data_IF_244549579545
#
_entry.id   IF_244549579545
#
_cell.length_a   1.000
_cell.length_b   1.000
_cell.length_c   1.000
_cell.angle_alpha   90.00
_cell.angle_beta   90.00
_cell.angle_gamma   90.00
#
_symmetry.space_group_name_H-M   'P 1'
#
loop_
_entity.id
_entity.type
_entity.pdbx_description
1 polymer ?
#
# COMPACT_ATOMS: atom_id res chain seq x y z
N UNK A 1 10.65 -41.97 -25.95
CA UNK A 1 9.34 -41.32 -26.17
C UNK A 1 8.90 -40.56 -24.86
N UNK A 2 9.46 -41.16 -23.39
CA UNK A 2 9.44 -40.51 -22.57
C UNK A 2 9.94 -39.35 -22.00
N UNK A 3 11.07 -38.51 -22.75
CA UNK A 3 11.86 -37.67 -22.52
C UNK A 3 11.51 -36.31 -23.36
N UNK A 4 10.44 -36.58 -24.51
CA UNK A 4 10.00 -35.50 -25.52
C UNK A 4 8.98 -35.20 -24.69
N UNK A 5 8.09 -35.35 -24.03
CA UNK A 5 6.56 -35.04 -23.09
C UNK A 5 7.01 -34.29 -21.75
N UNK A 6 8.17 -34.49 -21.27
CA UNK A 6 9.06 -33.90 -19.63
C UNK A 6 9.21 -32.23 -20.60
N UNK A 7 10.06 -31.77 -22.26
CA UNK A 7 10.11 -31.06 -22.38
C UNK A 7 9.32 -30.08 -22.57
N UNK A 8 8.42 -30.89 -23.47
CA UNK A 8 6.41 -30.32 -23.70
C UNK A 8 5.93 -29.68 -22.74
N UNK A 9 5.63 -30.71 -21.91
CA UNK A 9 5.73 -29.71 -20.68
C UNK A 9 5.67 -28.81 -20.13
N UNK A 10 7.42 -28.84 -19.94
CA UNK A 10 8.10 -27.59 -20.05
C UNK A 10 8.11 -26.29 -20.75
N UNK A 11 8.15 -26.72 -21.79
CA UNK A 11 7.82 -25.43 -22.80
C UNK A 11 6.50 -24.93 -22.88
N UNK A 12 5.12 -25.46 -22.78
CA UNK A 12 3.60 -25.05 -22.44
C UNK A 12 3.98 -24.45 -21.21
N UNK A 13 3.74 -25.25 -19.70
CA UNK A 13 3.15 -24.62 -18.84
C UNK A 13 4.29 -23.35 -18.20
N UNK A 14 5.75 -23.32 -18.27
CA UNK A 14 6.75 -22.22 -17.56
C UNK A 14 6.14 -21.09 -18.49
N UNK A 15 5.58 -20.92 -19.89
CA UNK A 15 5.36 -19.45 -20.48
C UNK A 15 4.03 -19.43 -19.95
N UNK A 16 3.10 -20.49 -19.70
CA UNK A 16 1.67 -20.22 -19.14
C UNK A 16 1.49 -19.49 -17.90
N UNK A 17 2.39 -19.88 -16.99
CA UNK A 17 2.88 -20.14 -15.78
C UNK A 17 3.51 -18.54 -15.41
N UNK A 18 4.37 -18.52 -16.57
CA UNK A 18 4.91 -16.90 -17.05
C UNK A 18 3.83 -15.78 -16.86
N UNK A 19 3.29 -15.93 -17.87
CA UNK A 19 2.33 -15.75 -18.54
C UNK A 19 1.11 -14.80 -17.56
N UNK A 20 0.85 -15.78 -16.96
CA UNK A 20 -0.35 -15.55 -15.07
C UNK A 20 0.51 -14.77 -14.49
N UNK A 21 2.07 -15.25 -14.28
CA UNK A 21 2.53 -14.41 -13.17
C UNK A 21 3.05 -12.66 -14.01
N UNK A 22 2.84 -13.08 -15.17
CA UNK A 22 3.88 -11.51 -15.70
C UNK A 22 3.09 -10.39 -15.23
N UNK A 23 1.59 -10.15 -15.21
CA UNK A 23 0.36 -9.87 -14.78
C UNK A 23 0.29 -9.00 -13.49
N UNK A 24 1.42 -9.76 -12.74
CA UNK A 24 1.09 -9.71 -11.25
C UNK A 24 2.41 -8.74 -11.12
N UNK A 25 2.00 -7.30 -10.86
CA UNK A 25 3.21 -6.53 -10.44
C UNK A 25 2.68 -6.58 -8.74
N UNK A 26 3.35 -7.36 -7.73
CA UNK A 26 2.72 -7.40 -6.59
C UNK A 26 3.01 -5.87 -5.31
N UNK A 27 2.22 -5.42 -5.16
CA UNK A 27 2.64 -4.65 -4.13
C UNK A 27 3.24 -5.24 -2.63
N UNK A 28 4.60 -4.63 -2.12
CA UNK A 28 4.81 -5.00 -0.79
C UNK A 28 5.04 -4.40 -0.06
N UNK A 29 5.22 -4.74 1.31
CA UNK A 29 5.17 -4.57 2.29
C UNK A 29 3.75 -4.54 3.07
N UNK A 30 3.22 -5.55 2.37
CA UNK A 30 1.70 -5.79 3.07
C UNK A 30 1.14 -6.69 4.50
N UNK A 31 2.51 -7.26 5.24
CA UNK A 31 2.76 -7.83 6.19
C UNK A 31 3.21 -6.94 6.93
N UNK A 32 3.95 -5.43 7.06
CA UNK A 32 4.21 -5.15 7.92
C UNK A 32 2.69 -3.89 8.05
N UNK A 33 2.21 -4.12 6.76
CA UNK A 33 0.58 -3.12 7.29
C UNK A 33 -0.14 -4.12 8.10
N UNK A 34 -0.12 -4.90 7.60
CA UNK A 34 -1.33 -6.15 8.65
C UNK A 34 -0.91 -5.69 10.06
N UNK A 35 1.01 -6.27 10.37
CA UNK A 35 1.55 -6.51 11.77
C UNK A 35 0.85 -4.79 12.41
N UNK A 36 0.90 -3.60 11.52
CA UNK A 36 0.43 -2.53 12.19
C UNK A 36 -0.93 -2.29 12.72
N UNK A 37 -1.87 -2.83 12.06
CA UNK A 37 -3.16 -3.19 12.40
C UNK A 37 -3.09 -4.12 13.62
N UNK A 38 -2.16 -5.47 13.72
CA UNK A 38 -2.23 -6.33 14.83
C UNK A 38 -1.75 -5.90 15.83
N UNK A 39 -1.04 -5.01 15.97
CA UNK A 39 -0.53 -4.69 16.99
C UNK A 39 -1.31 -3.13 18.07
N UNK A 40 -2.26 -2.87 16.86
CA UNK A 40 -3.24 -1.63 17.93
C UNK A 40 -4.58 -2.36 17.61
N UNK A 41 -4.92 -3.64 17.52
CA UNK A 41 -5.97 -4.11 17.16
C UNK A 41 -6.92 -3.91 18.46
N UNK A 42 -6.49 -4.50 19.64
CA UNK A 42 -7.09 -4.85 21.06
C UNK A 42 -7.21 -3.42 21.76
N UNK A 43 -6.56 -2.71 21.67
CA UNK A 43 -6.07 -1.61 22.71
C UNK A 43 -6.37 -0.31 21.29
N UNK A 44 -6.82 -0.46 20.55
CA UNK A 44 -7.31 1.09 20.09
C UNK A 44 -8.48 1.16 18.78
N UNK A 45 -8.07 -0.21 17.85
CA UNK A 45 -9.20 -0.58 17.09
C UNK A 45 -10.47 -0.50 17.64
N UNK A 46 -10.35 -1.91 18.45
CA UNK A 46 -11.45 -3.05 18.94
C UNK A 46 -12.21 -1.87 19.66
N UNK A 47 -11.83 -1.12 20.54
CA UNK A 47 -12.42 0.17 21.48
C UNK A 47 -13.37 1.19 20.76
N UNK A 48 -12.55 1.59 19.66
CA UNK A 48 -13.36 2.29 19.05
C UNK A 48 -14.76 2.05 17.86
N UNK A 49 -14.71 0.70 17.12
CA UNK A 49 -15.50 -0.30 17.00
C UNK A 49 -16.66 -0.29 17.73
N UNK A 50 -16.28 -1.10 18.94
CA UNK A 50 -17.43 -1.20 19.99
C UNK A 50 -17.92 0.42 19.98
N UNK A 51 -17.09 1.17 20.55
CA UNK A 51 -17.59 2.32 20.74
C UNK A 51 -18.79 3.17 19.83
N UNK A 52 -18.46 3.10 18.61
CA UNK A 52 -19.41 3.15 17.70
C UNK A 52 -20.59 2.32 17.05
N UNK A 53 -20.29 0.75 17.65
CA UNK A 53 -21.22 -0.14 17.31
C UNK A 53 -21.04 -0.99 18.40
N UNK A 54 -22.28 -0.41 19.66
CA UNK A 54 -21.60 -1.22 21.08
C UNK A 54 -22.91 -2.81 21.07
N UNK A 55 -23.10 -3.23 20.05
CA UNK A 55 -24.01 -4.61 19.83
C UNK A 55 -22.79 -5.27 19.05
N UNK A 56 -21.89 -4.97 18.79
CA UNK A 56 -21.01 -5.69 17.93
C UNK A 56 -20.37 -6.96 18.45
N UNK A 57 -20.88 -8.53 18.24
CA UNK A 57 -20.76 -9.55 18.21
C UNK A 57 -19.18 -9.66 18.58
N UNK A 58 -18.55 -10.80 18.47
CA UNK A 58 -16.94 -11.36 18.34
C UNK A 58 -16.98 -11.90 16.91
N UNK A 59 -17.69 -12.63 16.33
CA UNK A 59 -18.05 -12.98 15.23
C UNK A 59 -18.15 -11.91 14.02
N UNK A 60 -18.63 -11.02 14.65
CA UNK A 60 -18.66 -9.31 13.81
C UNK A 60 -17.70 -8.41 13.47
N UNK A 61 -16.66 -8.44 14.94
CA UNK A 61 -15.27 -7.89 15.45
C UNK A 61 -14.79 -8.64 14.63
N UNK A 62 -14.52 -10.20 14.33
CA UNK A 62 -13.49 -10.95 13.45
C UNK A 62 -13.70 -10.70 12.30
N UNK A 63 -14.66 -10.38 11.58
CA UNK A 63 -15.40 -10.17 9.78
C UNK A 63 -14.78 -8.48 9.72
N UNK A 64 -14.72 -7.51 10.78
CA UNK A 64 -14.77 -6.26 10.57
C UNK A 64 -12.67 -6.00 10.65
N UNK A 65 -12.03 -7.34 11.60
CA UNK A 65 -10.87 -6.86 11.36
C UNK A 65 -10.03 -7.31 9.80
N UNK A 66 -10.64 -8.14 9.05
CA UNK A 66 -10.31 -8.95 7.85
C UNK A 66 -10.77 -7.38 6.74
N UNK A 67 -11.65 -6.37 7.20
CA UNK A 67 -11.94 -5.40 6.25
C UNK A 67 -10.78 -4.47 7.05
N UNK A 68 -10.26 -4.14 8.05
CA UNK A 68 -9.15 -3.48 8.56
C UNK A 68 -7.91 -3.53 7.78
N UNK A 69 -7.51 -5.05 8.00
CA UNK A 69 -6.65 -5.38 6.55
C UNK A 69 -6.94 -5.02 5.58
N UNK A 70 -8.22 -5.53 4.76
CA UNK A 70 -8.12 -4.72 3.69
C UNK A 70 -7.92 -3.23 3.62
N UNK A 71 -8.23 -2.51 4.16
CA UNK A 71 -7.99 -1.25 4.16
C UNK A 71 -6.36 -0.92 4.54
N UNK A 72 -5.66 -1.64 5.21
CA UNK A 72 -4.66 -0.92 5.24
C UNK A 72 -2.99 -1.07 4.57
N UNK A 73 -4.07 -1.64 2.96
CA UNK A 73 -3.16 -2.08 1.58
C UNK A 73 -4.15 -1.31 0.41
N UNK A 74 -5.65 -0.88 0.83
CA UNK A 74 -6.23 -0.25 -0.23
C UNK A 74 -5.52 0.59 -1.41
N UNK A 75 -5.20 1.57 -0.58
CA UNK A 75 -4.34 2.94 -1.67
C UNK A 75 -3.25 1.51 -2.41
N UNK A 76 -2.90 0.66 -2.41
CA UNK A 76 -2.05 0.23 -3.38
C UNK A 76 -2.80 -1.08 -4.34
N UNK A 77 -3.68 -0.78 -4.11
CA UNK A 77 -4.85 -1.74 -5.08
C UNK A 77 -4.21 -1.33 -6.74
N UNK A 78 -3.64 -0.25 -6.85
CA UNK A 78 -3.43 -0.06 -8.11
C UNK A 78 -2.49 -0.93 -9.00
N UNK A 79 -1.33 -1.02 -7.75
CA UNK A 79 -0.14 -2.15 -8.26
C UNK A 79 -0.73 -3.10 -8.40
N UNK A 80 -1.78 -4.04 -8.30
CA UNK A 80 -2.23 -5.65 -8.61
C UNK A 80 -2.77 -5.53 -9.83
N UNK A 81 -2.56 -6.79 -10.33
CA UNK A 81 -2.97 -7.19 -12.10
C UNK A 81 -4.47 -6.69 -12.05
N UNK A 82 -4.71 -5.78 -13.08
CA UNK A 82 -5.73 -5.32 -13.75
C UNK A 82 -5.71 -3.85 -12.52
N UNK A 83 -5.19 -3.59 -11.85
CA UNK A 83 -5.44 -2.23 -10.96
C UNK A 83 -4.94 -1.44 -11.76
N UNK A 84 -5.32 -0.29 -11.34
CA UNK A 84 -5.41 1.26 -11.59
C UNK A 84 -4.14 2.12 -11.20
N UNK A 85 -2.82 2.20 -11.58
CA UNK A 85 -1.56 2.94 -11.24
C UNK A 85 -2.06 4.29 -10.86
N UNK A 86 -3.44 4.76 -11.57
CA UNK A 86 -3.86 6.42 -11.50
C UNK A 86 -4.39 5.86 -9.95
N UNK A 87 -5.35 5.29 -9.46
CA UNK A 87 -6.13 5.53 -8.08
C UNK A 87 -5.04 5.53 -7.04
N UNK A 88 -3.43 4.51 -7.30
CA UNK A 88 -2.83 4.24 -6.44
C UNK A 88 -1.77 5.35 -6.37
N UNK A 89 -1.86 6.48 -7.62
CA UNK A 89 -0.64 7.49 -7.46
C UNK A 89 -1.86 8.99 -6.58
N UNK A 90 -3.30 8.93 -7.25
CA UNK A 90 -4.63 9.99 -6.56
C UNK A 90 -4.33 9.32 -5.04
N UNK A 91 -4.57 8.61 -4.31
CA UNK A 91 -4.75 7.89 -3.28
C UNK A 91 -3.31 7.87 -1.90
N UNK A 92 -2.19 8.58 -2.90
CA UNK A 92 -0.86 8.37 -2.22
C UNK A 92 -0.66 9.90 -2.23
N UNK A 93 -0.79 10.71 -3.31
CA UNK A 93 -0.11 12.30 -3.55
C UNK A 93 -1.16 13.12 -3.86
N UNK A 94 -2.25 12.93 -3.74
CA UNK A 94 -3.37 13.94 -4.28
C UNK A 94 -4.65 13.91 -3.13
N UNK A 95 -4.68 14.62 -2.22
CA UNK A 95 -5.85 14.74 -1.63
C UNK A 95 -5.61 13.62 -0.47
N UNK A 96 -4.15 12.90 -0.05
CA UNK A 96 -4.12 11.60 0.11
C UNK A 96 -4.54 11.58 1.94
N UNK A 97 -5.06 12.94 3.12
CA UNK A 97 -5.53 13.18 3.96
C UNK A 97 -6.96 13.22 3.61
N UNK A 98 -7.96 13.61 2.91
CA UNK A 98 -8.77 14.33 2.45
C UNK A 98 -9.48 12.79 2.65
N UNK A 99 -9.08 11.83 1.16
CA UNK A 99 -9.67 10.32 1.12
C UNK A 99 -9.82 9.69 2.19
N UNK A 100 -9.24 9.67 3.33
CA UNK A 100 -8.94 8.99 4.47
C UNK A 100 -10.39 9.50 5.22
N UNK A 101 -10.37 10.84 5.34
CA UNK A 101 -11.88 11.42 6.16
C UNK A 101 -12.81 11.13 5.48
N UNK A 102 -12.29 10.92 3.95
CA UNK A 102 -14.02 10.77 3.80
C UNK A 102 -14.01 9.47 3.69
N UNK A 103 -13.40 8.62 3.71
CA UNK A 103 -13.66 6.92 4.35
C UNK A 103 -13.98 7.22 5.48
N UNK A 104 -13.66 7.59 6.72
CA UNK A 104 -14.39 7.39 8.01
C UNK A 104 -15.49 8.54 7.64
N UNK A 105 -15.52 9.40 7.15
CA UNK A 105 -17.46 10.44 7.26
C UNK A 105 -18.09 9.29 6.20
N UNK A 106 -17.69 8.77 5.44
CA UNK A 106 -19.47 8.17 4.52
C UNK A 106 -19.57 6.60 5.41
N UNK A 107 -18.43 6.17 6.40
CA UNK A 107 -18.94 4.22 7.00
C UNK A 107 -20.33 4.70 7.43
N UNK A 108 -20.88 3.62 6.93
CA UNK A 108 -22.17 3.61 7.79
C UNK A 108 -22.41 2.60 8.40
N UNK A 109 -21.41 1.51 8.20
CA UNK A 109 -21.45 0.06 8.74
C UNK A 109 -20.19 0.00 10.12
N UNK A 110 -20.12 -1.11 10.56
CA UNK A 110 -18.86 -2.06 11.34
C UNK A 110 -17.57 -2.37 10.63
N UNK A 111 -18.40 -2.82 9.44
CA UNK A 111 -17.40 -2.97 8.30
C UNK A 111 -16.35 -1.86 7.51
N UNK A 112 -17.62 -0.95 7.46
CA UNK A 112 -16.75 -0.17 6.31
C UNK A 112 -16.08 0.75 7.42
N UNK A 113 -16.43 1.16 8.57
CA UNK A 113 -15.76 1.55 9.77
C UNK A 113 -14.35 1.58 9.44
N UNK A 114 -14.16 -0.18 9.93
CA UNK A 114 -13.31 -0.95 10.12
C UNK A 114 -12.13 -0.57 9.10
N UNK A 115 -12.92 -0.97 7.29
CA UNK A 115 -11.90 -0.74 6.59
C UNK A 115 -11.45 0.79 6.21
N UNK A 116 -12.10 1.67 6.80
CA UNK A 116 -11.75 3.34 6.75
C UNK A 116 -10.60 3.22 7.71
N UNK A 117 -10.82 2.99 9.25
CA UNK A 117 -9.08 2.89 10.01
C UNK A 117 -8.35 2.22 9.77
N UNK A 118 -8.59 0.51 8.72
CA UNK A 118 -7.46 -0.26 8.14
C UNK A 118 -6.42 1.27 7.08
N UNK A 119 -7.26 2.03 6.27
CA UNK A 119 -7.20 3.38 5.44
C UNK A 119 -6.04 4.59 6.16
N UNK A 120 -6.73 4.46 7.34
CA UNK A 120 -5.64 5.49 8.17
C UNK A 120 -4.58 4.73 8.72
N UNK A 121 -4.51 3.35 8.97
CA UNK A 121 -3.44 2.66 9.11
C UNK A 121 -2.19 2.87 7.89
N UNK A 122 -3.04 2.70 6.52
CA UNK A 122 -1.66 2.76 6.01
C UNK A 122 -1.61 4.29 5.44
N UNK A 123 -2.33 5.27 5.82
CA UNK A 123 -1.61 6.74 5.58
C UNK A 123 -0.89 7.14 6.83
N UNK A 124 -0.88 6.50 7.95
CA UNK A 124 0.04 6.31 8.93
C UNK A 124 1.28 6.00 8.52
N UNK A 125 1.13 4.67 7.94
CA UNK A 125 2.34 3.52 7.37
C UNK A 125 3.17 4.27 6.92
N UNK A 126 2.94 4.82 5.57
CA UNK A 126 3.60 5.47 4.59
C UNK A 126 4.12 7.02 4.61
N UNK A 127 3.76 7.97 5.54
CA UNK A 127 3.83 9.19 5.76
C UNK A 127 5.08 9.07 6.77
N UNK A 128 5.27 7.79 7.26
CA UNK A 128 6.54 7.78 8.44
C UNK A 128 7.32 6.75 7.80
N UNK A 129 6.94 5.45 7.49
CA UNK A 129 7.69 4.08 7.29
C UNK A 129 8.60 4.64 5.83
N UNK A 130 8.12 5.47 4.84
CA UNK A 130 9.11 6.15 3.91
C UNK A 130 10.06 6.58 3.92
N UNK A 131 10.11 7.73 4.91
CA UNK A 131 10.80 8.51 4.62
C UNK A 131 11.74 8.40 5.66
N UNK A 132 11.41 7.22 6.86
CA UNK A 132 12.23 6.78 8.06
C UNK A 132 12.85 5.63 8.03
N UNK A 133 12.50 4.93 6.93
CA UNK A 133 12.38 3.14 6.79
C UNK A 133 13.06 3.00 5.81
N UNK A 134 11.88 3.04 4.80
CA UNK A 134 12.88 2.42 3.21
C UNK A 134 13.77 3.17 2.86
N UNK A 135 13.20 4.23 2.38
CA UNK A 135 13.72 5.76 1.62
C UNK A 135 15.52 5.24 2.33
N UNK A 136 15.77 5.20 3.72
CA UNK A 136 16.84 5.04 3.77
C UNK A 136 17.21 3.76 3.91
N UNK A 137 17.01 2.76 4.37
CA UNK A 137 16.88 1.45 4.36
C UNK A 137 17.31 1.01 2.92
N UNK A 138 17.02 1.63 1.67
CA UNK A 138 17.60 1.10 0.06
C UNK A 138 18.47 1.28 -0.62
N UNK A 139 19.43 2.72 0.05
CA UNK A 139 21.02 3.04 -0.30
C UNK A 139 22.14 2.31 0.61
N UNK A 140 21.48 1.55 1.68
CA UNK A 140 22.13 0.70 2.63
C UNK A 140 22.24 -0.73 2.10
N UNK A 141 21.41 -1.28 1.72
CA UNK A 141 21.38 -2.76 0.94
C UNK A 141 22.16 -2.49 -0.89
N UNK A 142 21.65 -1.43 -1.49
CA UNK A 142 22.00 -1.34 -2.91
C UNK A 142 23.30 -0.04 -2.83
N UNK A 143 24.00 -0.35 -2.70
CA UNK A 143 24.97 0.50 -2.86
C UNK A 143 25.59 1.29 -4.24
N UNK A 144 24.97 0.40 -5.45
CA UNK A 144 25.03 1.20 -7.00
C UNK A 144 23.76 2.33 -7.09
N UNK A 145 22.85 1.94 -5.93
CA UNK A 145 21.76 2.42 -5.87
C UNK A 145 22.07 4.25 -5.24
N UNK A 146 22.37 4.09 -4.08
CA UNK A 146 23.33 4.89 -3.35
C UNK A 146 23.90 5.63 -4.43
N UNK A 147 25.31 5.02 -5.04
CA UNK A 147 26.30 5.66 -5.57
C UNK A 147 25.49 7.03 -6.68
N UNK A 148 24.20 6.77 -6.98
CA UNK A 148 23.70 7.58 -7.76
C UNK A 148 22.33 8.64 -7.67
N UNK A 149 21.66 8.65 -6.44
CA UNK A 149 20.59 9.03 -5.59
C UNK A 149 20.75 9.46 -4.34
N UNK A 150 21.81 9.17 -3.94
CA UNK A 150 22.37 9.10 -2.26
C UNK A 150 21.76 8.58 -1.16
N UNK A 151 21.73 9.15 0.18
CA UNK A 151 21.64 8.67 1.27
C UNK A 151 20.25 8.19 1.83
N UNK A 152 18.99 8.78 0.95
CA UNK A 152 17.71 8.59 0.50
C UNK A 152 17.30 8.43 -0.91
N UNK A 153 16.61 7.39 -1.07
CA UNK A 153 16.19 7.11 -2.27
C UNK A 153 14.62 6.94 -2.23
N UNK A 154 13.70 7.89 -3.28
CA UNK A 154 12.10 7.84 -2.95
C UNK A 154 11.54 6.92 -3.88
N UNK A 155 10.75 6.50 -3.85
CA UNK A 155 9.77 5.19 -4.83
C UNK A 155 9.88 6.27 -6.22
N UNK A 156 9.78 7.13 -6.69
CA UNK A 156 9.67 8.04 -7.92
C UNK A 156 11.04 7.96 -8.33
N UNK A 157 12.34 7.96 -7.57
CA UNK A 157 13.44 7.82 -7.99
C UNK A 157 13.84 6.10 -8.59
N UNK A 158 13.27 5.53 -7.83
CA UNK A 158 14.13 4.31 -8.07
C UNK A 158 12.95 3.06 -7.25
N UNK A 159 12.22 2.88 -7.71
CA UNK A 159 11.45 1.60 -7.52
C UNK A 159 11.53 0.26 -6.97
N UNK A 160 12.21 -0.49 -8.54
CA UNK A 160 12.68 -1.66 -8.21
C UNK A 160 13.57 -1.83 -6.68
N UNK A 161 14.15 -0.85 -6.06
CA UNK A 161 15.02 -1.43 -5.16
C UNK A 161 14.11 -1.09 -3.68
N UNK A 162 13.08 0.19 -3.61
CA UNK A 162 12.23 0.29 -2.83
C UNK A 162 11.16 -0.82 -2.50
N UNK A 163 10.51 -1.87 -3.35
CA UNK A 163 9.88 -2.87 -3.77
C UNK A 163 10.69 -4.01 -2.79
N UNK A 164 11.59 -4.19 -3.23
CA UNK A 164 12.52 -5.70 -2.91
C UNK A 164 13.05 -4.99 -1.42
N UNK A 165 13.14 -3.80 -1.02
CA UNK A 165 13.96 -3.71 0.39
C UNK A 165 12.62 -3.81 1.47
N UNK A 166 10.89 -3.77 1.23
CA UNK A 166 10.17 -3.98 1.59
C UNK A 166 9.78 -5.08 1.91
N UNK A 167 9.79 -6.21 0.24
CA UNK A 167 9.61 -7.33 0.61
C UNK A 167 10.80 -8.14 1.28
N UNK A 168 11.93 -7.56 1.20
CA UNK A 168 13.12 -8.63 1.98
C UNK A 168 13.00 -8.32 3.47
N UNK A 169 12.42 -7.16 4.29
CA UNK A 169 12.25 -6.64 5.57
C UNK A 169 11.02 -7.49 5.50
N UNK A 170 10.04 -7.72 5.13
CA UNK A 170 8.35 -8.69 5.24
C UNK A 170 9.35 -10.38 5.42
N UNK A 171 10.32 -10.74 4.96
CA UNK A 171 10.68 -11.99 4.81
C UNK A 171 11.19 -11.85 6.00
N UNK A 172 12.39 -11.45 6.50
CA UNK A 172 13.29 -11.38 7.33
C UNK A 172 12.13 -11.60 8.92
N UNK A 173 10.81 -10.82 9.15
CA UNK A 173 10.27 -10.39 10.14
C UNK A 173 9.54 -11.98 10.26
N UNK A 174 8.98 -12.38 9.07
CA UNK A 174 8.60 -13.55 9.11
C UNK A 174 9.35 -14.92 9.16
N UNK A 175 10.45 -14.83 8.71
CA UNK A 175 11.36 -15.92 9.39
C UNK A 175 11.69 -15.61 10.90
N UNK A 176 11.53 -14.26 11.42
CA UNK A 176 11.86 -14.41 13.12
C UNK A 176 10.41 -14.76 13.60
N UNK A 177 9.63 -14.77 13.10
CA UNK A 177 8.11 -15.03 13.65
C UNK A 177 7.79 -14.00 14.18
N UNK A 178 8.24 -12.46 13.85
CA UNK A 178 7.76 -10.90 14.56
C UNK A 178 5.80 -10.62 13.38
N UNK A 179 5.80 -11.45 12.92
CA UNK A 179 4.51 -11.00 12.22
C UNK A 179 3.51 -12.26 12.61
N UNK A 180 2.32 -12.25 12.47
CA UNK A 180 1.05 -13.11 12.73
C UNK A 180 1.27 -14.68 11.77
N UNK A 181 1.30 -15.33 11.96
CA UNK A 181 1.27 -16.21 11.04
C UNK A 181 0.46 -16.53 10.20
N UNK A 182 0.42 -16.78 8.95
CA UNK A 182 -0.26 -17.05 7.68
C UNK A 182 -1.56 -17.46 8.30
N UNK A 183 -1.45 -18.65 8.34
CA UNK A 183 -2.60 -19.27 9.43
C UNK A 183 -3.49 -18.35 10.69
N UNK A 184 -3.31 -17.40 11.15
CA UNK A 184 -3.87 -16.16 12.05
C UNK A 184 -4.38 -15.29 10.48
N UNK A 185 -4.16 -15.27 9.94
CA UNK A 185 -4.71 -14.38 8.38
C UNK A 185 -5.57 -15.02 8.00
N UNK A 186 -5.54 -15.99 7.61
CA UNK A 186 -6.39 -16.87 6.64
C UNK A 186 -7.58 -17.25 7.21
N UNK A 187 -7.51 -17.48 8.29
CA UNK A 187 -8.41 -17.70 9.36
C UNK A 187 -9.66 -16.30 9.27
N UNK A 188 -8.71 -15.30 9.79
CA UNK A 188 -9.23 -13.53 9.71
C UNK A 188 -10.00 -13.12 8.70
N UNK A 189 -9.01 -13.85 7.53
CA UNK A 189 -9.48 -13.16 6.53
C UNK A 189 -8.99 -11.92 5.77
N UNK A 190 -9.61 -11.41 4.17
CA UNK A 190 -8.89 -10.45 4.08
C UNK A 190 -10.06 -9.93 3.27
N UNK A 191 -10.93 -8.57 3.57
CA UNK A 191 -11.99 -7.76 2.87
C UNK A 191 -11.69 -6.73 2.42
N UNK A 192 -12.83 -6.49 1.35
CA UNK A 192 -12.53 -4.86 1.07
C UNK A 192 -13.88 -4.73 1.08
N UNK A 193 -14.47 -3.63 1.43
CA UNK A 193 -15.48 -2.37 1.82
C UNK A 193 -15.73 -1.99 0.74
N UNK A 194 -16.21 -2.32 -0.98
CA UNK A 194 -16.36 -1.81 -2.15
C UNK A 194 -17.08 -0.33 -1.72
N UNK A 195 -18.08 0.10 -0.82
CA UNK A 195 -19.13 0.81 -1.31
C UNK A 195 -19.02 2.04 -0.69
N UNK A 196 -18.22 1.93 0.57
CA UNK A 196 -17.24 2.76 1.06
C UNK A 196 -16.52 3.62 0.66
N UNK A 197 -15.23 2.51 -0.20
CA UNK A 197 -14.51 3.25 -1.27
C UNK A 197 -14.86 3.77 -2.28
N UNK A 198 -16.67 3.56 -3.32
CA UNK A 198 -16.99 4.22 -4.27
C UNK A 198 -17.41 5.42 -3.49
N UNK A 199 -17.64 5.56 -2.21
CA UNK A 199 -18.41 7.30 -1.86
C UNK A 199 -17.37 8.14 -1.58
N UNK A 200 -16.28 7.30 -1.29
CA UNK A 200 -15.20 8.43 -0.51
C UNK A 200 -14.56 8.75 -1.59
N UNK A 201 -13.92 7.51 -2.88
CA UNK A 201 -12.88 8.27 -3.72
C UNK A 201 -14.08 9.57 -4.76
N UNK A 202 -15.41 9.28 -4.85
CA UNK A 202 -16.20 9.90 -5.27
C UNK A 202 -16.18 11.36 -4.91
N UNK A 203 -16.48 11.21 -3.57
CA UNK A 203 -16.06 12.57 -3.26
C UNK A 203 -14.93 13.65 -2.51
N UNK A 204 -13.99 12.95 -2.55
CA UNK A 204 -12.76 13.49 -2.53
C UNK A 204 -12.35 13.84 -3.96
N UNK A 205 -12.15 13.04 -5.33
CA UNK A 205 -11.94 13.50 -6.28
C UNK A 205 -12.86 13.19 -7.96
N UNK A 206 -14.32 13.73 -7.18
CA UNK A 206 -15.65 13.78 -8.14
C UNK A 206 -15.23 13.07 -9.22
N UNK A 207 -14.62 12.20 -9.03
CA UNK A 207 -14.51 10.63 -10.66
C UNK A 207 -15.15 9.97 -9.60
N UNK A 208 -15.71 8.90 -10.16
CA UNK A 208 -15.94 7.35 -10.32
C UNK A 208 -15.08 6.57 -10.10
N UNK A 209 -15.00 5.55 -9.49
CA UNK A 209 -14.25 4.11 -9.42
C UNK A 209 -13.80 3.40 -10.96
N UNK A 210 -15.32 3.82 -11.69
CA UNK A 210 -14.87 2.90 -13.39
C UNK A 210 -14.39 4.19 -14.08
N UNK A 211 -14.09 5.58 -13.87
CA UNK A 211 -13.81 6.22 -13.97
C UNK A 211 -11.99 5.46 -14.58
N UNK A 212 -11.37 5.30 -13.79
CA UNK A 212 -10.04 5.03 -13.40
C UNK A 212 -9.71 3.22 -13.44
N UNK A 213 -10.63 2.69 -13.29
CA UNK A 213 -10.53 1.62 -13.44
C UNK A 213 -11.08 0.58 -14.64
N UNK A 214 -10.74 0.06 -15.30
CA UNK A 214 -11.48 -0.56 -16.71
C UNK A 214 -12.02 -1.55 -16.23
N UNK A 215 -12.09 -2.46 -15.30
CA UNK A 215 -12.84 -3.58 -14.41
C UNK A 215 -12.24 -3.92 -12.76
N UNK A 216 -13.21 -3.02 -12.42
CA UNK A 216 -13.42 -2.43 -10.78
C UNK A 216 -13.34 -4.31 -9.83
N UNK A 217 -14.19 -4.79 -10.16
CA UNK A 217 -14.54 -6.19 -10.04
C UNK A 217 -13.21 -7.00 -10.12
N UNK A 218 -12.75 -7.19 -11.68
CA UNK A 218 -11.78 -7.95 -11.83
C UNK A 218 -10.40 -7.94 -11.03
N UNK A 219 -10.45 -6.78 -10.66
CA UNK A 219 -9.05 -5.86 -9.93
C UNK A 219 -9.24 -5.88 -8.56
N UNK A 220 -10.34 -5.97 -7.83
CA UNK A 220 -10.36 -6.21 -6.32
C UNK A 220 -10.51 -8.09 -6.35
N UNK A 221 -10.84 -8.74 -7.28
CA UNK A 221 -10.79 -10.03 -7.08
C UNK A 221 -9.41 -10.34 -7.14
N UNK A 222 -8.27 -9.84 -7.92
CA UNK A 222 -6.94 -10.58 -7.97
C UNK A 222 -6.21 -9.61 -7.41
N UNK A 223 -6.70 -8.81 -6.41
CA UNK A 223 -6.14 -7.73 -5.39
C UNK A 223 -6.14 -8.43 -4.19
N UNK A 224 -7.65 -9.15 -3.70
CA UNK A 224 -7.77 -10.08 -2.83
C UNK A 224 -7.03 -11.31 -2.89
N UNK A 225 -6.96 -12.27 -4.38
CA UNK A 225 -6.15 -12.86 -4.56
C UNK A 225 -4.86 -12.98 -3.90
N UNK A 226 -4.07 -11.91 -4.54
CA UNK A 226 -2.79 -11.68 -4.38
C UNK A 226 -2.43 -11.35 -2.66
N UNK A 227 -3.45 -10.77 -2.13
CA UNK A 227 -2.63 -10.80 -0.58
C UNK A 227 -2.86 -11.67 0.23
N UNK A 228 -4.33 -12.46 0.16
CA UNK A 228 -4.24 -13.62 0.98
C UNK A 228 -3.55 -14.85 0.50
N UNK A 229 -3.28 -14.96 -0.80
CA UNK A 229 -2.86 -16.22 -0.97
C UNK A 229 -1.70 -16.12 -1.81
N UNK A 230 -1.37 -15.48 -2.42
CA UNK A 230 0.03 -15.13 -3.35
C UNK A 230 1.27 -14.74 -2.29
N UNK A 231 0.66 -13.67 -2.23
CA UNK A 231 1.98 -13.15 -0.95
C UNK A 231 2.72 -13.68 0.01
N UNK A 232 2.01 -14.30 0.73
CA UNK A 232 2.14 -15.44 2.14
C UNK A 232 2.96 -16.61 1.41
N UNK A 233 2.57 -17.40 0.67
CA UNK A 233 3.12 -18.39 0.10
C UNK A 233 4.08 -17.82 -0.23
N UNK A 234 4.65 -16.61 -1.55
CA UNK A 234 5.58 -16.50 -1.98
C UNK A 234 6.98 -16.14 -0.67
N UNK A 235 6.27 -15.29 0.00
CA UNK A 235 7.24 -15.00 1.66
C UNK A 235 7.92 -16.07 2.02
N UNK A 236 6.91 -17.58 2.20
CA UNK A 236 7.32 -18.62 2.77
C UNK A 236 8.65 -19.39 2.27
N UNK A 237 8.42 -19.10 0.54
CA UNK A 237 9.19 -19.90 -0.11
C UNK A 237 10.41 -18.76 0.00
N UNK A 238 10.54 -17.45 -0.04
CA UNK A 238 11.24 -16.70 -0.26
C UNK A 238 12.31 -16.95 1.41
N UNK A 239 11.94 -17.16 2.35
CA UNK A 239 12.32 -17.33 3.84
C UNK A 239 12.72 -18.32 3.23
N UNK A 240 12.57 -19.91 3.08
CA UNK A 240 13.17 -21.15 3.00
C UNK A 240 14.23 -20.92 1.09
N UNK A 241 14.42 -19.92 0.69
CA UNK A 241 15.45 -20.12 0.11
C UNK A 241 16.54 -19.15 0.48
N UNK A 242 16.42 -18.09 1.37
CA UNK A 242 17.18 -17.27 2.05
C UNK A 242 17.55 -17.69 3.32
N UNK A 243 17.07 -19.06 4.32
CA UNK A 243 17.33 -19.49 5.29
C UNK A 243 18.84 -19.21 6.07
N UNK A 244 19.81 -19.12 5.05
CA UNK A 244 21.40 -19.24 5.54
C UNK A 244 21.49 -17.70 5.84
N UNK A 245 20.83 -17.45 4.82
CA UNK A 245 21.96 -15.70 5.12
C UNK A 245 20.73 -14.90 6.01
N UNK A 246 19.76 -15.01 6.05
CA UNK A 246 18.78 -14.31 7.51
C UNK A 246 19.34 -14.85 8.54
N UNK A 247 19.96 -16.52 8.53
CA UNK A 247 20.61 -17.17 10.30
C UNK A 247 22.03 -16.08 10.16
N UNK A 248 22.70 -16.25 9.30
CA UNK A 248 23.70 -15.52 9.35
C UNK A 248 23.87 -13.93 9.67
N UNK A 249 22.77 -13.48 8.99
CA UNK A 249 23.05 -11.84 9.04
C UNK A 249 22.67 -11.15 10.76
N UNK A 250 22.52 -11.93 11.53
CA UNK A 250 22.29 -11.74 12.91
C UNK A 250 22.31 -13.15 14.23
N UNK A 251 22.95 -13.64 15.10
CA UNK A 251 22.87 -14.00 15.83
C UNK A 251 22.82 -13.47 16.82
N UNK A 252 21.74 -12.27 17.40
CA UNK A 252 21.07 -12.37 18.60
C UNK A 252 20.94 -11.05 18.64
N UNK A 253 19.91 -10.09 17.56
CA UNK A 253 18.57 -8.83 17.84
C UNK A 253 17.59 -9.81 18.51
N UNK A 254 17.64 -9.04 19.93
CA UNK A 254 16.20 -9.66 20.75
C UNK A 254 15.22 -9.15 20.37
N UNK A 255 14.21 -10.24 20.93
CA UNK A 255 12.90 -9.56 20.42
C UNK A 255 12.14 -8.30 21.21
N UNK A 256 12.82 -7.83 21.91
CA UNK A 256 12.65 -6.66 23.22
C UNK A 256 12.71 -5.37 22.49
N UNK A 257 13.06 -5.25 20.68
CA UNK A 257 12.38 -3.58 20.34
C UNK A 257 11.63 -3.58 19.24
N UNK A 258 10.86 -4.73 19.13
CA UNK A 258 9.34 -4.77 18.22
C UNK A 258 8.25 -4.58 18.97
N UNK A 259 7.66 -3.25 18.50
CA UNK A 259 6.55 -3.49 19.53
C UNK A 259 5.34 -4.50 19.55
N UNK A 260 5.54 -4.95 18.09
CA UNK A 260 4.51 -6.40 18.18
C UNK A 260 4.89 -7.53 18.93
N UNK A 261 4.16 -7.30 19.98
CA UNK A 261 4.00 -8.79 21.10
C UNK A 261 2.65 -9.41 21.07
N UNK A 262 2.36 -10.00 19.59
CA UNK A 262 1.94 -10.88 19.78
C UNK A 262 2.12 -12.34 20.55
N UNK A 263 2.09 -12.04 21.68
CA UNK A 263 2.58 -13.30 22.30
C UNK A 263 2.13 -14.23 22.13
N UNK A 264 3.39 -15.70 21.44
CA UNK A 264 3.14 -16.82 21.01
C UNK A 264 1.62 -17.66 21.77
N UNK A 265 1.91 -17.38 22.92
CA UNK A 265 1.33 -18.28 24.11
C UNK A 265 -0.26 -17.30 23.76
N UNK A 266 -0.31 -15.91 23.47
CA UNK A 266 -1.94 -15.50 23.52
C UNK A 266 -2.66 -16.00 22.35
N UNK A 267 -1.86 -16.23 21.02
CA UNK A 267 -2.18 -17.19 20.04
C UNK A 267 -2.48 -18.44 20.77
N UNK A 268 -1.83 -19.07 21.15
CA UNK A 268 -1.90 -20.52 21.31
C UNK A 268 -2.81 -20.84 22.09
N UNK A 269 -3.56 -19.89 23.03
CA UNK A 269 -4.41 -19.90 23.94
C UNK A 269 -6.10 -19.83 23.69
N UNK A 270 -5.70 -18.71 21.98
CA UNK A 270 -6.90 -18.19 21.70
C UNK A 270 -7.79 -19.39 20.52
N UNK A 271 -6.07 -19.87 20.04
CA UNK A 271 -6.84 -20.50 18.59
C UNK A 271 -5.76 -21.62 18.78
N UNK A 272 -4.81 -22.80 19.43
CA UNK A 272 -4.15 -23.47 19.36
C UNK A 272 -2.94 -23.45 18.76
N UNK A 273 -2.32 -24.83 18.79
CA UNK A 273 -0.84 -24.82 18.49
C UNK A 273 -0.13 -25.26 17.02
N UNK A 274 -1.09 -24.91 16.06
CA UNK A 274 -0.91 -25.42 14.41
C UNK A 274 0.03 -24.38 13.54
N UNK A 275 1.27 -24.15 14.28
CA UNK A 275 2.68 -23.75 13.16
C UNK A 275 3.28 -24.72 12.50
N UNK A 276 1.96 -24.17 11.04
CA UNK A 276 2.59 -25.59 9.70
C UNK A 276 4.24 -25.01 9.24
N UNK A 277 4.88 -25.81 9.81
CA UNK A 277 6.42 -25.67 9.07
C UNK A 277 6.09 -25.79 8.06
N UNK A 278 7.27 -25.35 7.00
CA UNK A 278 7.22 -25.68 5.48
C UNK A 278 7.67 -26.90 4.86
N UNK A 279 5.79 -27.27 4.12
CA UNK A 279 5.72 -28.70 4.02
C UNK A 279 6.49 -29.07 3.02
N UNK A 280 6.25 -30.47 2.49
CA UNK A 280 6.94 -31.00 1.33
C UNK A 280 7.30 -29.97 0.29
N UNK A 281 5.75 -29.50 0.12
CA UNK A 281 5.56 -28.98 -1.51
C UNK A 281 6.36 -27.06 -1.52
N UNK A 282 6.53 -26.57 -0.20
CA UNK A 282 7.01 -25.48 0.26
C UNK A 282 8.55 -26.03 -0.38
N UNK A 283 9.00 -27.24 -0.38
CA UNK A 283 10.86 -27.28 -0.74
C UNK A 283 10.60 -27.62 -1.92
N UNK A 284 9.68 -28.08 -2.69
CA UNK A 284 9.70 -28.08 -3.85
C UNK A 284 9.83 -26.86 -4.86
N UNK A 285 8.44 -26.53 -4.27
CA UNK A 285 8.42 -24.87 -4.88
C UNK A 285 9.60 -23.76 -5.22
N UNK A 286 10.39 -23.95 -3.62
CA UNK A 286 11.29 -23.22 -3.54
C UNK A 286 12.43 -23.82 -4.24
N UNK A 287 12.73 -24.68 -4.85
CA UNK A 287 14.03 -25.32 -5.56
C UNK A 287 13.50 -24.59 -7.48
N UNK A 288 12.49 -24.69 -7.77
CA UNK A 288 11.64 -24.04 -9.09
C UNK A 288 12.05 -22.70 -9.20
N UNK A 289 11.75 -22.32 -7.81
CA UNK A 289 12.14 -20.51 -7.31
C UNK A 289 13.65 -20.25 -7.50
N UNK A 290 13.97 -21.10 -7.21
CA UNK A 290 15.81 -20.66 -7.34
C UNK A 290 16.09 -20.22 -8.86
N UNK A 291 15.21 -21.40 -9.51
CA UNK A 291 15.58 -21.52 -11.31
C UNK A 291 14.58 -20.54 -12.10
N UNK A 292 14.10 -19.81 -11.45
CA UNK A 292 13.29 -19.02 -12.65
C UNK A 292 13.81 -17.90 -12.70
N UNK A 293 13.76 -16.96 -13.54
CA UNK A 293 14.21 -15.79 -14.35
C UNK A 293 13.63 -14.28 -13.43
N UNK A 294 14.59 -13.94 -12.81
CA UNK A 294 14.11 -12.55 -11.82
C UNK A 294 13.83 -11.68 -12.53
N UNK A 295 12.67 -11.79 -14.15
CA UNK A 295 12.43 -10.45 -14.52
C UNK A 295 11.14 -10.10 -14.41
N UNK A 296 10.68 -9.07 -15.44
CA UNK A 296 9.29 -8.53 -14.65
C UNK A 296 8.73 -8.64 -12.91
N UNK A 297 7.42 -8.96 -12.84
CA UNK A 297 6.79 -9.45 -11.86
C UNK A 297 8.11 -9.82 -11.18
N UNK A 298 8.45 -11.09 -11.30
CA UNK A 298 9.64 -11.88 -10.46
C UNK A 298 10.61 -11.32 -9.66
N UNK A 299 11.06 -9.73 -10.31
CA UNK A 299 12.60 -8.79 -10.04
C UNK A 299 12.38 -8.75 -8.60
N UNK A 300 11.08 -8.53 -7.93
CA UNK A 300 11.11 -8.86 -6.40
C UNK A 300 11.84 -9.79 -5.81
N UNK A 301 11.67 -11.01 -6.58
CA UNK A 301 12.37 -12.14 -5.75
C UNK A 301 14.14 -12.18 -5.94
N UNK A 302 14.48 -10.96 -6.37
CA UNK A 302 15.90 -10.77 -6.37
C UNK A 302 16.18 -9.68 -5.43
N UNK A 303 15.39 -9.89 -3.90
CA UNK A 303 15.73 -8.94 -2.55
C UNK A 303 16.66 -9.61 -2.39
N UNK A 304 17.28 -8.58 -1.67
CA UNK A 304 18.78 -9.15 -0.90
C UNK A 304 18.00 -8.72 0.60
N UNK A 305 18.78 -9.41 1.51
CA UNK A 305 18.62 -9.53 3.26
C UNK A 305 18.93 -7.94 3.53
N UNK A 306 18.38 -7.68 4.21
CA UNK A 306 18.64 -5.89 4.31
C UNK A 306 19.62 -6.59 5.82
N UNK A 307 20.47 -5.57 5.90
CA UNK A 307 21.77 -5.19 6.39
C UNK A 307 21.24 -4.64 7.94
N UNK A 308 21.55 -5.26 9.10
CA UNK A 308 21.62 -4.96 10.53
C UNK A 308 21.07 -3.48 10.65
N UNK A 309 21.79 -2.80 9.98
CA UNK A 309 21.59 -0.94 10.34
C UNK A 309 20.10 -0.71 9.15
N UNK A 310 20.18 -1.40 8.32
CA UNK A 310 18.40 -1.20 6.90
C UNK A 310 17.52 -1.67 8.24
N UNK A 311 17.57 -2.72 8.63
CA UNK A 311 16.83 -3.37 9.44
C UNK A 311 16.47 -2.80 10.46
N UNK A 312 17.44 -2.76 11.36
CA UNK A 312 17.15 -1.45 12.47
C UNK A 312 16.33 0.17 12.15
N UNK A 313 16.64 0.97 10.98
CA UNK A 313 15.71 1.71 10.38
C UNK A 313 14.31 1.37 10.19
N UNK A 314 14.08 0.23 9.61
CA UNK A 314 12.53 -0.41 9.18
C UNK A 314 12.00 -0.78 10.29
N UNK A 315 12.94 -1.23 11.45
CA UNK A 315 12.16 -1.50 12.51
C UNK A 315 11.61 -0.22 13.92
N UNK A 316 12.51 0.96 13.32
CA UNK A 316 12.17 2.56 14.24
C UNK A 316 11.39 2.65 13.26
N UNK A 317 11.06 2.81 12.02
CA UNK A 317 10.13 3.64 11.07
C UNK A 317 8.51 2.52 11.24
N UNK A 318 8.36 1.19 11.72
CA UNK A 318 7.23 1.01 12.11
C UNK A 318 6.97 0.72 13.50
N UNK A 319 7.61 1.58 14.71
CA UNK A 319 7.33 1.45 15.87
C UNK A 319 6.74 3.38 15.95
N UNK A 320 7.71 4.16 15.25
CA UNK A 320 7.03 5.37 14.88
C UNK A 320 5.82 5.55 14.46
N UNK A 321 5.71 4.29 13.40
CA UNK A 321 4.46 4.25 12.36
C UNK A 321 3.10 4.13 13.82
N UNK A 322 3.49 3.03 14.52
CA UNK A 322 2.55 2.52 15.78
C UNK A 322 2.15 3.65 16.83
N UNK A 323 3.32 4.35 16.93
CA UNK A 323 2.91 5.40 17.62
C UNK A 323 1.99 6.86 17.82
N UNK A 324 2.16 7.07 15.95
CA UNK A 324 1.37 8.10 15.69
C UNK A 324 -0.13 7.60 14.84
N UNK A 325 -0.07 6.03 14.66
CA UNK A 325 -1.13 5.79 13.94
C UNK A 325 -2.35 5.88 15.38
N UNK A 326 -1.91 5.42 16.54
CA UNK A 326 -2.28 5.62 17.85
C UNK A 326 -2.94 6.64 18.43
N UNK A 327 -2.62 7.73 18.13
CA UNK A 327 -2.48 8.97 18.22
C UNK A 327 -4.25 9.62 16.99
N UNK A 328 -3.70 9.02 15.77
CA UNK A 328 -4.71 9.28 14.99
C UNK A 328 -6.24 8.76 15.20
N UNK A 329 -5.77 7.47 15.63
CA UNK A 329 -7.09 6.77 16.44
C UNK A 329 -7.57 7.54 17.51
N UNK A 330 -7.06 7.93 18.38
CA UNK A 330 -7.44 8.42 19.85
C UNK A 330 -7.99 10.35 19.31
N UNK A 331 -7.84 10.39 17.95
CA UNK A 331 -8.42 11.39 17.42
C UNK A 331 -9.28 11.11 16.51
N UNK A 332 -9.58 10.14 15.73
CA UNK A 332 -10.58 9.75 15.14
C UNK A 332 -11.78 9.66 16.59
N UNK A 333 -11.56 9.07 17.52
CA UNK A 333 -12.36 8.92 18.75
C UNK A 333 -12.89 10.21 19.33
N UNK A 334 -12.46 10.92 19.26
CA UNK A 334 -12.26 12.34 20.14
C UNK A 334 -13.25 13.39 18.78
N UNK A 335 -13.33 12.68 17.43
CA UNK A 335 -14.26 13.71 16.17
C UNK A 335 -13.28 14.75 15.88
N UNK A 336 -11.73 14.50 15.84
CA UNK A 336 -10.88 15.69 15.79
C UNK A 336 -9.57 15.31 15.20
N UNK A 337 -10.11 14.42 14.03
CA UNK A 337 -9.24 13.92 13.12
C UNK A 337 -8.90 14.83 12.16
N UNK A 338 -7.65 15.53 11.90
CA UNK A 338 -7.45 16.57 10.87
C UNK A 338 -6.15 15.74 10.29
N UNK A 339 -6.08 15.26 9.16
CA UNK A 339 -5.02 14.91 7.88
C UNK A 339 -4.71 15.96 7.12
N UNK A 340 -3.20 15.95 7.48
CA UNK A 340 -2.28 16.89 6.30
C UNK A 340 -2.26 16.28 5.13
N UNK A 341 -2.78 17.05 3.57
CA UNK A 341 -2.23 16.26 2.61
C UNK A 341 -0.40 16.29 2.25
N UNK A 342 -0.55 14.98 2.32
CA UNK A 342 0.71 14.74 2.04
C UNK A 342 1.46 13.92 1.13
N UNK A 343 2.66 13.75 0.74
CA UNK A 343 3.23 12.34 -0.44
C UNK A 343 3.57 11.46 0.21
N UNK A 344 2.92 10.43 -0.28
CA UNK A 344 3.06 9.17 0.93
C UNK A 344 4.91 8.49 1.26
N UNK A 345 5.34 8.62 -0.28
CA UNK A 345 6.65 8.17 -0.43
C UNK A 345 7.67 9.31 0.36
N UNK A 346 7.77 10.92 0.80
CA UNK A 346 8.41 11.66 1.02
C UNK A 346 7.87 12.09 2.90
N UNK A 347 6.80 11.92 2.96
CA UNK A 347 5.87 12.40 4.37
C UNK A 347 5.35 14.04 4.32
N UNK A 348 5.77 14.72 3.29
CA UNK A 348 6.14 16.12 2.91
C UNK A 348 4.28 16.53 2.33
N UNK A 349 4.12 17.97 2.73
CA UNK A 349 3.18 18.33 2.26
C UNK A 349 3.05 18.31 0.49
N UNK A 350 1.90 17.84 0.11
CA UNK A 350 1.86 17.80 -1.36
C UNK A 350 1.65 18.90 -1.99
N UNK A 351 2.61 19.16 -2.78
CA UNK A 351 3.09 20.74 -3.44
C UNK A 351 3.32 20.31 -5.06
N UNK A 352 3.11 21.07 -5.64
CA UNK A 352 3.57 21.33 -7.11
C UNK A 352 5.02 21.44 -7.36
N UNK A 353 5.70 20.66 -8.19
CA UNK A 353 7.25 20.34 -8.15
C UNK A 353 8.03 19.84 -7.11
N UNK A 354 7.10 19.31 -5.82
CA UNK A 354 7.99 18.88 -5.03
C UNK A 354 8.21 17.19 -5.11
N UNK A 355 7.15 16.49 -5.63
CA UNK A 355 7.53 14.83 -6.29
C UNK A 355 6.66 14.75 -7.40
N UNK A 356 6.99 14.22 -8.02
CA UNK A 356 7.26 14.29 -9.34
C UNK A 356 6.02 12.99 -9.72
N UNK A 357 5.38 12.01 -9.01
CA UNK A 357 4.54 10.98 -9.09
C UNK A 357 2.87 12.20 -9.01
N UNK A 358 3.27 12.98 -7.91
CA UNK A 358 2.21 14.35 -7.67
C UNK A 358 1.62 15.04 -8.66
N UNK A 359 3.11 15.49 -9.34
CA UNK A 359 2.47 16.35 -10.32
C UNK A 359 1.69 15.97 -12.00
N UNK A 360 2.08 13.98 -11.80
CA UNK A 360 1.54 13.68 -13.03
C UNK A 360 0.31 13.47 -12.42
N UNK A 361 0.19 13.02 -11.40
CA UNK A 361 -1.59 12.68 -11.35
C UNK A 361 -2.58 13.68 -10.75
N UNK A 362 -2.00 15.25 -10.19
CA UNK A 362 -2.65 16.00 -10.62
C UNK A 362 -3.05 16.65 -12.02
N UNK A 363 -1.73 16.46 -12.50
CA UNK A 363 -1.96 16.90 -14.44
C UNK A 363 -3.18 16.17 -14.72
N UNK A 364 -3.02 14.57 -14.68
CA UNK A 364 -3.80 13.25 -15.25
C UNK A 364 -4.94 13.49 -14.59
N UNK A 365 -5.55 13.94 -13.39
CA UNK A 365 -6.79 14.22 -12.46
C UNK A 365 -7.10 15.31 -13.09
N UNK A 366 -6.48 16.57 -13.66
CA UNK A 366 -7.39 17.45 -14.28
C UNK A 366 -7.78 17.31 -16.06
N UNK A 367 -6.98 16.46 -16.32
CA UNK A 367 -7.28 16.35 -17.55
C UNK A 367 -8.81 15.00 -17.52
N UNK A 368 -9.10 14.40 -16.52
CA UNK A 368 -10.06 13.42 -16.65
C UNK A 368 -11.25 14.08 -16.30
N UNK A 369 -10.88 15.45 -15.46
CA UNK A 369 -12.02 16.29 -15.42
C UNK A 369 -12.71 17.00 -16.42
N UNK A 370 -11.50 17.35 -17.51
CA UNK A 370 -11.76 18.53 -18.27
C UNK A 370 -12.68 17.04 -19.39
N UNK A 371 -12.11 16.16 -19.59
CA UNK A 371 -12.76 15.54 -20.51
C UNK A 371 -14.20 15.09 -20.20
N UNK A 372 -14.46 15.22 -18.44
CA UNK A 372 -16.14 14.79 -18.06
C UNK A 372 -16.62 16.61 -17.89
N UNK A 373 -15.96 17.90 -18.10
CA UNK A 373 -16.74 19.06 -18.51
C UNK A 373 -16.65 19.43 -17.19
N UNK A 374 -15.83 19.12 -16.15
CA UNK A 374 -16.00 19.77 -15.00
C UNK A 374 -17.70 19.04 -14.33
N UNK A 375 -18.07 18.19 -15.35
CA UNK A 375 -19.13 17.70 -14.06
C UNK A 375 -19.19 17.01 -12.68
N UNK A 376 -20.10 17.27 -11.56
CA UNK A 376 -20.24 17.18 -10.37
C UNK A 376 -18.67 18.13 -9.63
N UNK A 377 -18.11 19.04 -10.07
CA UNK A 377 -16.72 18.82 -9.53
C UNK A 377 -17.27 19.82 -8.45
N UNK A 378 -16.37 19.59 -7.10
CA UNK A 378 -16.56 19.63 -5.89
C UNK A 378 -15.93 21.35 -5.73
N UNK A 379 -16.41 21.88 -4.88
CA UNK A 379 -15.62 23.58 -4.63
C UNK A 379 -14.57 22.90 -3.80
N UNK A 380 -14.21 22.08 -2.85
CA UNK A 380 -13.02 21.59 -2.38
C UNK A 380 -11.82 21.43 -3.24
N UNK A 381 -12.19 20.10 -4.17
CA UNK A 381 -11.17 19.85 -5.35
C UNK A 381 -10.70 20.81 -6.40
N UNK A 382 -11.85 21.90 -6.83
CA UNK A 382 -11.57 22.57 -7.79
C UNK A 382 -10.38 23.99 -6.91
N UNK A 383 -10.89 24.32 -4.97
CA UNK A 383 -9.86 24.91 -4.88
C UNK A 383 -8.21 24.66 -4.86
N UNK A 384 -8.43 23.30 -4.32
CA UNK A 384 -6.90 22.34 -4.53
C UNK A 384 -5.94 22.39 -5.58
N UNK A 385 -7.05 21.97 -6.80
CA UNK A 385 -6.09 22.16 -7.88
C UNK A 385 -5.51 23.14 -8.46
N UNK A 386 -6.36 24.02 -8.10
CA UNK A 386 -6.05 25.77 -8.50
C UNK A 386 -5.03 26.06 -7.75
N UNK A 387 -4.59 25.37 -6.15
CA UNK A 387 -4.04 26.02 -5.01
C UNK A 387 -2.66 25.41 -5.47
N UNK A 388 -2.58 24.06 -6.31
CA UNK A 388 -1.40 22.94 -6.38
C UNK A 388 -0.51 23.67 -7.79
N UNK A 389 -1.32 24.44 -8.86
CA UNK A 389 -1.38 24.89 -10.10
C UNK A 389 -1.08 26.96 -9.46
N UNK A 390 -1.03 26.93 -8.47
CA UNK A 390 -1.29 28.48 -8.62
C UNK A 390 0.56 29.11 -8.35
N UNK A 391 1.59 28.55 -8.45
CA UNK A 391 2.88 28.51 -9.20
C UNK A 391 3.41 27.69 -9.87
N UNK A 392 3.28 28.16 -11.33
CA UNK A 392 3.45 27.92 -12.49
C UNK A 392 5.05 27.75 -12.85
N UNK A 393 5.75 28.21 -12.21
CA UNK A 393 7.58 28.85 -12.22
C UNK A 393 7.79 27.54 -11.33
N UNK A 394 7.60 26.94 -10.52
CA UNK A 394 7.83 25.64 -10.02
C UNK A 394 8.47 24.71 -10.61
N UNK A 395 9.33 23.83 -10.65
CA UNK A 395 9.60 22.71 -11.27
C UNK A 395 8.80 21.63 -11.93
N UNK A 396 7.50 21.76 -11.63
CA UNK A 396 6.45 20.76 -12.03
C UNK A 396 6.65 19.69 -13.35
N UNK A 397 6.88 18.37 -12.67
CA UNK A 397 7.46 17.29 -13.43
C UNK A 397 6.61 17.39 -14.84
N UNK A 398 5.58 17.49 -14.74
CA UNK A 398 5.24 17.45 -16.40
C UNK A 398 5.35 18.80 -17.14
N UNK A 399 5.80 19.82 -16.98
CA UNK A 399 6.57 20.65 -18.34
C UNK A 399 8.19 19.55 -18.92
N UNK A 400 8.60 18.65 -19.07
CA UNK A 400 9.63 17.96 -19.41
C UNK A 400 8.87 17.59 -20.48
N UNK A 401 7.64 17.24 -20.36
CA UNK A 401 6.82 16.90 -22.05
C UNK A 401 6.29 17.95 -22.02
N UNK A 402 6.28 18.45 -23.58
CA UNK A 402 5.58 19.98 -24.13
C UNK A 402 4.03 19.43 -24.28
N UNK A 403 3.84 18.26 -24.88
CA UNK A 403 2.30 18.43 -25.06
C UNK A 403 1.55 18.20 -24.16
N UNK A 404 1.93 17.36 -22.67
CA UNK A 404 1.86 17.50 -21.57
C UNK A 404 1.40 18.48 -20.97
N UNK A 405 2.16 19.39 -20.83
CA UNK A 405 2.28 20.53 -20.65
C UNK A 405 0.91 21.67 -21.04
N UNK A 406 1.35 21.68 -22.38
CA UNK A 406 0.20 22.25 -23.39
C UNK A 406 -1.33 21.84 -22.92
N UNK A 407 -1.52 20.39 -22.29
CA UNK A 407 -2.43 20.12 -21.89
C UNK A 407 -3.07 20.70 -20.90
N UNK A 408 -2.14 20.05 -20.22
CA UNK A 408 -2.20 20.70 -18.52
C UNK A 408 -3.10 22.16 -18.33
N UNK A 409 -1.98 22.58 -18.99
CA UNK A 409 -2.34 24.46 -18.68
C UNK A 409 -3.67 24.80 -19.60
N UNK A 410 -3.85 24.10 -20.95
CA UNK A 410 -5.45 24.39 -21.28
C UNK A 410 -6.35 23.70 -20.28
N UNK A 411 -6.26 22.48 -19.85
CA UNK A 411 -7.83 21.92 -18.61
C UNK A 411 -7.39 22.78 -17.66
N UNK A 412 -5.79 23.72 -17.09
CA UNK A 412 -5.89 24.77 -16.00
C UNK A 412 -6.90 25.55 -16.11
N UNK A 413 -6.61 26.57 -17.39
CA UNK A 413 -7.08 27.80 -17.83
C UNK A 413 -8.93 27.37 -18.16
N UNK A 414 -9.68 26.45 -18.89
CA UNK A 414 -10.86 25.74 -18.61
C UNK A 414 -11.93 25.87 -17.41
N UNK A 415 -11.04 25.58 -16.24
CA UNK A 415 -10.90 25.29 -14.83
C UNK A 415 -11.45 26.49 -14.37
N UNK A 416 -10.19 27.55 -14.75
CA UNK A 416 -10.27 29.26 -14.19
C UNK A 416 -11.50 29.62 -14.64
N UNK A 417 -12.14 29.27 -16.31
CA UNK A 417 -13.07 30.24 -16.94
C UNK A 417 -14.42 29.91 -16.07
N UNK A 418 -14.40 28.76 -15.73
CA UNK A 418 -15.93 28.26 -14.68
C UNK A 418 -15.91 28.85 -13.36
N UNK A 419 -14.81 29.14 -12.96
CA UNK A 419 -14.89 29.83 -11.65
C UNK A 419 -14.99 31.57 -11.73
N UNK A 420 -14.55 31.78 -12.71
CA UNK A 420 -15.22 33.51 -13.28
C UNK A 420 -16.85 33.29 -13.52
N UNK A 421 -17.02 33.03 -14.40
CA UNK A 421 -18.48 32.45 -14.49
C UNK A 421 -19.48 32.27 -13.06
N UNK A 422 -18.85 31.42 -12.31
CA UNK A 422 -20.11 31.27 -11.23
C UNK A 422 -19.90 32.27 -9.81
N UNK A 423 -18.58 33.00 -10.02
CA UNK A 423 -18.70 34.54 -9.48
C UNK A 423 -18.84 35.52 -9.90
N UNK A 424 -19.39 35.78 -11.22
CA UNK A 424 -20.01 36.67 -12.12
C UNK A 424 -21.68 36.61 -11.86
N UNK A 425 -21.86 35.44 -11.79
CA UNK A 425 -23.28 35.35 -11.65
C UNK A 425 -23.92 35.05 -10.35
N UNK A 426 -23.30 35.78 -8.96
CA UNK A 426 -23.61 35.84 -7.76
C UNK A 426 -23.07 37.60 -7.61
N UNK A 427 -22.90 37.88 -8.51
CA UNK A 427 -23.02 39.46 -8.49
C UNK A 427 -24.33 40.42 -9.14
#
# INVERSE_FOLDING_TARGET
MKNGAKKLVRVIAVPLFIAALAQASLGYSVLTHQAIIDSLWKDSIEPLLIGRFPGASEEQLREARAHAYGGAIIQDMGYYPFGSRFYTDLTHYVRSGDFIEAMIAESRDLNEYAFALGSLAHYAADNIGHPLGTNRAVPLIYPKVRAKYGDEVTYAEHASSHIKTEFGFDVVQVARGRYAPEAYHDFIGFKVAKPVLERAFFKTYSLELKDVFDNLDLALGTYRKAVSDIIPQMTRVAWEAKKDEIQKASPGITREKFVYNLSRADYEKEWGSEYKRPGFVSKTLAFFFRILPKVGPLKVFAFKVPTPEAEQRMMESFNATVENYRKMLAQAKAGALDLPNRDFDTGRPTRAGEYRLADLAYAKLLEKLEARKFENLSPELREDILAFFSDLSAPIAVKKDKDDWRDTLRALNHLKSLQAQSTGANR
#
